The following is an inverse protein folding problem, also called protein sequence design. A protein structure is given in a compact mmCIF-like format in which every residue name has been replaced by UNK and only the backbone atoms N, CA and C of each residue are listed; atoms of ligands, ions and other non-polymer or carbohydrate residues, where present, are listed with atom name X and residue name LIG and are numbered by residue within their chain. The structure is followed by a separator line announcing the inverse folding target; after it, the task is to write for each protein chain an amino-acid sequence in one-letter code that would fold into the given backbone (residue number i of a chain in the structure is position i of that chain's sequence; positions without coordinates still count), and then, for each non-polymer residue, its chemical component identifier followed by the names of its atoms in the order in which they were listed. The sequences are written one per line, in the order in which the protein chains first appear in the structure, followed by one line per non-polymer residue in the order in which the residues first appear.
data_IF_706001318085
#
_entry.id   IF_706001318085
#
_cell.length_a   1.000
_cell.length_b   1.000
_cell.length_c   1.000
_cell.angle_alpha   90.00
_cell.angle_beta   90.00
_cell.angle_gamma   90.00
#
_symmetry.space_group_name_H-M   'P 1'
#
loop_
_entity.id
_entity.type
_entity.pdbx_description
1 polymer ?
#
# COMPACT_ATOMS: atom_id res chain seq x y z
N UNK A 1 5.84 23.21 87.87
CA UNK A 1 6.53 24.05 87.69
C UNK A 1 5.75 24.61 85.99
N UNK A 2 5.80 25.73 85.71
CA UNK A 2 5.74 26.34 84.80
C UNK A 2 5.38 25.75 83.75
N UNK A 3 4.03 27.01 82.54
CA UNK A 3 3.60 28.16 82.29
C UNK A 3 3.79 27.92 80.97
N UNK A 4 2.63 28.61 80.73
CA UNK A 4 2.39 29.86 78.92
C UNK A 4 1.01 29.55 78.28
N UNK A 5 0.56 29.95 78.16
CA UNK A 5 -0.28 31.20 77.55
C UNK A 5 -0.09 30.86 76.37
N UNK A 6 -1.29 31.10 75.28
CA UNK A 6 -1.94 32.48 74.88
C UNK A 6 -3.29 31.39 74.00
N UNK A 7 -4.27 32.05 74.21
CA UNK A 7 -5.22 33.50 74.28
C UNK A 7 -5.10 33.86 72.61
N UNK A 8 -6.16 33.26 71.42
CA UNK A 8 -6.79 34.60 70.79
C UNK A 8 -7.92 33.72 69.93
N UNK A 9 -8.95 34.65 69.56
CA UNK A 9 -9.98 35.24 70.20
C UNK A 9 -11.04 35.49 69.33
N UNK A 10 -12.26 35.69 70.03
CA UNK A 10 -13.36 35.56 69.20
C UNK A 10 -13.96 36.77 68.99
N UNK A 11 -14.94 36.71 67.75
CA UNK A 11 -15.39 37.86 67.28
C UNK A 11 -16.71 37.28 66.66
N UNK A 12 -17.39 38.00 66.97
CA UNK A 12 -18.79 37.83 66.76
C UNK A 12 -19.02 38.49 65.17
N UNK A 13 -20.42 37.80 65.21
CA UNK A 13 -21.61 38.86 64.34
C UNK A 13 -21.29 39.04 63.04
N UNK A 14 -22.39 38.97 61.95
CA UNK A 14 -23.81 38.75 61.18
C UNK A 14 -23.57 38.68 59.91
N UNK A 15 -24.82 38.63 59.46
CA UNK A 15 -24.44 38.17 57.88
C UNK A 15 -24.67 39.23 57.10
N UNK A 16 -24.54 39.44 55.49
CA UNK A 16 -24.85 40.49 54.53
C UNK A 16 -25.61 39.07 53.66
N UNK A 17 -26.93 39.29 52.86
CA UNK A 17 -27.34 38.27 52.26
C UNK A 17 -26.89 38.47 50.65
N UNK A 18 -26.24 37.69 50.03
CA UNK A 18 -25.99 37.52 48.53
C UNK A 18 -26.63 36.33 48.01
N UNK A 19 -28.11 36.54 47.27
CA UNK A 19 -28.70 35.74 46.45
C UNK A 19 -27.80 34.95 45.24
N UNK A 20 -27.05 34.27 45.27
CA UNK A 20 -25.59 33.12 44.30
C UNK A 20 -27.26 33.17 43.46
N UNK A 21 -27.53 33.50 42.42
CA UNK A 21 -28.26 33.02 41.10
C UNK A 21 -27.32 32.04 40.13
N UNK A 22 -27.12 30.06 40.87
CA UNK A 22 -27.18 29.17 40.02
C UNK A 22 -27.84 29.36 38.67
N UNK A 23 -26.77 30.09 37.69
CA UNK A 23 -27.19 29.92 36.40
C UNK A 23 -26.85 28.18 35.99
N UNK A 24 -28.20 27.79 35.81
CA UNK A 24 -27.60 26.09 35.73
C UNK A 24 -27.40 26.52 34.07
N UNK A 25 -26.42 26.07 33.33
CA UNK A 25 -25.68 26.10 32.71
C UNK A 25 -26.43 25.06 32.06
N UNK A 26 -26.85 25.26 30.90
CA UNK A 26 -27.98 23.78 30.30
C UNK A 26 -26.78 24.18 29.03
N UNK A 27 -25.66 22.76 29.43
CA UNK A 27 -25.12 22.70 27.57
C UNK A 27 -26.00 22.59 26.63
N UNK A 28 -26.39 23.97 25.68
CA UNK A 28 -26.88 23.66 24.63
C UNK A 28 -26.05 22.46 23.56
N UNK A 29 -26.50 21.33 23.13
CA UNK A 29 -25.95 20.39 22.43
C UNK A 29 -25.70 21.22 21.04
N UNK A 30 -24.25 21.11 20.73
CA UNK A 30 -24.13 21.39 19.56
C UNK A 30 -25.02 21.49 18.30
N UNK A 31 -25.03 22.54 17.26
CA UNK A 31 -25.75 22.60 16.30
C UNK A 31 -25.68 21.37 15.30
N UNK A 32 -26.91 20.87 14.94
CA UNK A 32 -26.54 19.60 13.77
C UNK A 32 -26.05 20.04 13.08
N UNK A 33 -24.35 19.53 12.48
CA UNK A 33 -23.81 20.34 11.70
C UNK A 33 -24.50 19.52 10.45
N UNK A 34 -24.29 20.45 9.09
CA UNK A 34 -24.89 20.34 7.96
C UNK A 34 -24.53 18.61 7.13
N UNK A 35 -25.69 18.38 6.74
CA UNK A 35 -25.27 16.89 5.60
C UNK A 35 -23.48 17.07 4.86
N UNK A 36 -23.65 18.54 4.57
CA UNK A 36 -23.19 18.79 3.19
C UNK A 36 -21.13 19.13 4.30
N UNK A 37 -20.91 18.68 5.20
CA UNK A 37 -19.66 18.78 6.30
C UNK A 37 -19.29 17.37 6.57
N UNK A 38 -20.71 17.04 6.50
CA UNK A 38 -20.08 15.07 7.01
C UNK A 38 -20.12 14.04 5.86
N UNK A 39 -20.51 14.62 4.64
CA UNK A 39 -19.73 13.53 3.24
C UNK A 39 -21.34 12.82 3.49
N UNK A 40 -21.31 11.88 2.31
CA UNK A 40 -22.42 10.80 1.80
C UNK A 40 -22.01 9.76 2.34
N UNK A 41 -20.83 9.14 3.17
CA UNK A 41 -20.32 8.33 3.49
C UNK A 41 -20.80 8.13 4.89
N UNK A 42 -21.09 9.54 6.09
CA UNK A 42 -21.78 9.00 7.31
C UNK A 42 -20.36 8.61 8.17
N UNK A 43 -18.74 9.16 7.61
CA UNK A 43 -18.48 9.32 8.59
C UNK A 43 -17.58 10.87 8.91
N UNK A 44 -17.28 10.43 10.57
CA UNK A 44 -16.39 11.65 11.07
C UNK A 44 -15.55 11.93 10.75
N UNK A 45 -14.84 12.49 9.57
CA UNK A 45 -13.70 12.26 9.02
C UNK A 45 -13.12 14.37 9.42
N UNK A 46 -14.20 14.69 10.40
CA UNK A 46 -13.84 16.46 10.78
C UNK A 46 -12.14 16.34 11.23
N UNK A 47 -11.85 17.96 11.61
CA UNK A 47 -10.39 17.74 12.30
C UNK A 47 -10.62 16.99 13.40
N UNK A 48 -11.69 17.23 14.31
CA UNK A 48 -12.30 16.55 15.10
C UNK A 48 -11.75 15.15 15.46
N UNK A 49 -12.80 14.80 14.17
CA UNK A 49 -12.43 12.90 14.43
C UNK A 49 -11.27 12.48 13.87
N UNK A 50 -10.79 12.86 13.27
CA UNK A 50 -9.46 13.10 12.91
C UNK A 50 -8.09 12.86 14.02
N UNK A 51 -8.40 14.16 14.49
CA UNK A 51 -7.50 14.15 16.33
C UNK A 51 -8.06 13.41 17.28
N UNK A 52 -9.11 12.50 17.24
CA UNK A 52 -9.73 11.75 18.29
C UNK A 52 -9.08 10.16 17.63
N UNK A 53 -8.61 9.86 16.20
CA UNK A 53 -8.53 8.84 15.51
C UNK A 53 -6.66 8.87 16.05
N UNK A 54 -6.52 9.78 16.14
CA UNK A 54 -4.72 9.80 16.00
C UNK A 54 -4.41 9.70 17.43
N UNK A 55 -5.53 10.62 18.52
CA UNK A 55 -5.04 10.08 20.21
C UNK A 55 -5.68 8.84 20.02
N UNK A 56 -6.23 8.02 19.77
CA UNK A 56 -6.37 7.10 20.21
C UNK A 56 -5.39 5.90 19.50
N UNK A 57 -4.97 5.95 18.64
CA UNK A 57 -3.95 5.69 18.31
C UNK A 57 -2.35 5.66 18.76
N UNK A 58 -2.29 7.22 19.20
CA UNK A 58 -1.04 7.27 20.07
C UNK A 58 -1.04 6.65 21.37
N UNK A 59 -2.60 6.13 22.15
CA UNK A 59 -2.54 5.78 23.25
C UNK A 59 -2.39 4.26 23.04
N UNK A 60 -2.89 3.63 21.88
CA UNK A 60 -2.36 2.42 21.81
C UNK A 60 -1.23 1.74 21.67
N UNK A 61 -1.81 0.31 22.71
CA UNK A 61 -0.30 -0.23 23.18
C UNK A 61 -0.53 -1.79 22.65
N UNK A 62 0.22 -2.71 22.11
CA UNK A 62 -0.01 -4.04 21.39
C UNK A 62 -0.58 -4.50 22.69
N UNK A 63 0.04 -4.78 23.45
CA UNK A 63 0.31 -5.57 24.83
C UNK A 63 -1.45 -5.26 25.73
N UNK A 64 -2.13 -4.04 25.17
CA UNK A 64 -3.02 -3.70 26.05
C UNK A 64 -4.44 -3.82 25.44
N UNK A 65 -4.99 -4.99 25.58
CA UNK A 65 -6.34 -5.73 25.45
C UNK A 65 -7.04 -4.42 25.27
N UNK A 66 -7.31 -3.53 26.13
CA UNK A 66 -8.29 -2.40 26.52
C UNK A 66 -8.06 -1.39 25.46
N UNK A 67 -6.81 -1.15 25.42
CA UNK A 67 -6.46 0.16 24.54
C UNK A 67 -6.58 -0.41 23.12
N UNK A 68 -6.61 -1.55 22.77
CA UNK A 68 -6.91 -2.42 21.22
C UNK A 68 -8.55 -1.82 21.38
N UNK A 69 -9.22 -2.75 22.58
CA UNK A 69 -10.89 -2.46 22.35
C UNK A 69 -11.18 -0.77 22.25
N UNK A 70 -10.39 -0.38 22.75
CA UNK A 70 -10.95 1.11 22.77
C UNK A 70 -10.50 1.71 21.22
N UNK A 71 -9.19 1.28 20.68
CA UNK A 71 -9.02 1.63 19.55
C UNK A 71 -10.23 1.46 18.30
N UNK A 72 -10.45 0.10 18.04
CA UNK A 72 -11.28 -0.44 17.67
C UNK A 72 -12.85 -0.38 17.87
N UNK A 73 -13.59 0.16 19.17
CA UNK A 73 -14.41 1.00 19.50
C UNK A 73 -14.19 2.51 19.08
N UNK A 74 -13.48 2.91 19.14
CA UNK A 74 -13.07 4.61 18.61
C UNK A 74 -13.34 4.73 16.92
N UNK A 75 -12.97 3.53 16.51
CA UNK A 75 -12.64 3.38 14.61
C UNK A 75 -14.26 3.22 14.24
N UNK A 76 -15.01 2.09 15.11
CA UNK A 76 -16.11 1.78 14.40
C UNK A 76 -17.21 2.85 14.85
N UNK A 77 -16.69 3.50 15.83
CA UNK A 77 -18.03 5.11 15.95
C UNK A 77 -17.74 5.65 14.57
N UNK A 78 -16.60 6.10 14.33
CA UNK A 78 -15.69 7.03 13.48
C UNK A 78 -16.73 6.39 12.03
N UNK A 79 -16.94 5.35 11.73
CA UNK A 79 -16.99 4.56 10.51
C UNK A 79 -18.45 4.62 10.92
N UNK A 80 -19.31 4.59 11.76
CA UNK A 80 -20.83 4.27 11.81
C UNK A 80 -21.29 5.05 12.57
N UNK A 81 -21.13 6.51 13.28
CA UNK A 81 -22.24 7.39 13.65
C UNK A 81 -22.13 8.50 12.37
N UNK A 82 -23.74 8.05 11.34
CA UNK A 82 -24.56 8.49 11.16
C UNK A 82 -25.13 7.75 9.93
N UNK A 83 -26.40 6.64 10.21
CA UNK A 83 -27.33 6.23 9.72
C UNK A 83 -27.08 5.41 7.94
N UNK A 84 -25.94 5.14 7.83
CA UNK A 84 -25.91 4.08 7.02
C UNK A 84 -26.26 2.81 7.44
N UNK A 85 -27.63 2.25 7.16
CA UNK A 85 -27.91 1.23 7.85
C UNK A 85 -27.54 -0.05 6.79
N UNK A 86 -25.95 0.03 6.81
CA UNK A 86 -25.23 -1.20 6.38
C UNK A 86 -25.48 -2.84 6.89
N UNK A 87 -26.26 -3.80 6.11
CA UNK A 87 -26.23 -4.82 7.03
C UNK A 87 -25.14 -5.58 6.96
N UNK A 88 -24.00 -5.45 7.14
CA UNK A 88 -22.58 -6.07 7.13
C UNK A 88 -21.98 -6.25 8.23
N UNK A 89 -22.45 -5.91 9.32
CA UNK A 89 -22.03 -5.76 10.84
C UNK A 89 -21.16 -7.02 11.41
N UNK A 90 -21.49 -8.28 10.68
CA UNK A 90 -21.18 -9.71 11.73
C UNK A 90 -19.84 -10.09 10.95
N UNK A 91 -19.01 -9.51 9.97
CA UNK A 91 -18.21 -10.22 9.61
C UNK A 91 -16.63 -8.99 9.34
N UNK A 92 -16.88 -8.11 9.59
CA UNK A 92 -15.31 -6.90 9.89
C UNK A 92 -14.96 -6.36 12.01
N UNK A 93 -15.91 -7.39 12.44
CA UNK A 93 -15.46 -7.54 13.68
C UNK A 93 -14.64 -8.31 14.58
N UNK A 94 -14.07 -9.65 13.10
CA UNK A 94 -12.92 -10.31 13.73
C UNK A 94 -11.79 -10.30 13.32
N UNK A 95 -11.56 -8.80 12.28
CA UNK A 95 -10.15 -8.28 12.02
C UNK A 95 -9.88 -7.36 13.03
N UNK A 96 -8.44 -8.25 13.56
CA UNK A 96 -7.68 -7.51 14.45
C UNK A 96 -6.99 -6.02 14.53
N UNK A 97 -7.12 -5.45 12.96
CA UNK A 97 -6.65 -4.34 12.68
C UNK A 97 -7.23 -3.52 12.00
N UNK A 98 -8.13 -2.50 12.67
CA UNK A 98 -8.65 -1.36 12.55
C UNK A 98 -8.44 -0.21 10.88
N UNK A 99 -7.04 -0.46 11.22
CA UNK A 99 -6.20 0.59 10.34
C UNK A 99 -6.60 0.05 8.56
N UNK A 100 -6.30 -1.32 8.88
CA UNK A 100 -6.19 -2.26 7.43
C UNK A 100 -7.78 -1.97 6.62
N UNK A 101 -8.65 -1.87 7.86
CA UNK A 101 -10.12 -1.68 7.09
C UNK A 101 -10.10 -0.48 6.22
N UNK A 102 -9.13 0.77 7.49
CA UNK A 102 -9.38 2.27 6.57
C UNK A 102 -8.60 2.06 5.42
N UNK A 103 -7.92 1.45 4.93
CA UNK A 103 -6.99 1.53 4.02
C UNK A 103 -7.57 0.44 3.02
N UNK A 104 -7.99 -0.62 3.25
CA UNK A 104 -8.96 -1.22 2.31
C UNK A 104 -10.65 0.02 1.62
N UNK A 105 -11.00 0.64 2.59
CA UNK A 105 -11.56 1.75 2.76
C UNK A 105 -11.43 2.66 1.86
N UNK A 106 -10.08 3.18 1.32
CA UNK A 106 -9.28 4.44 0.52
C UNK A 106 -9.19 3.49 -0.60
N UNK A 107 -8.79 2.34 -0.77
CA UNK A 107 -8.96 1.91 -2.44
C UNK A 107 -10.19 1.87 -2.51
N UNK A 108 -11.00 1.59 -1.62
CA UNK A 108 -12.33 0.77 -2.32
C UNK A 108 -13.22 2.44 -2.79
N UNK A 109 -12.68 3.72 -2.32
CA UNK A 109 -13.17 4.86 -2.65
C UNK A 109 -12.81 5.34 -4.12
N UNK A 110 -13.89 5.44 -4.80
CA UNK A 110 -13.73 5.94 -6.19
C UNK A 110 -12.93 7.46 -6.90
N UNK A 111 -11.97 7.20 -7.47
CA UNK A 111 -11.47 8.47 -7.97
C UNK A 111 -12.49 9.80 -7.80
N UNK A 112 -12.57 10.63 -7.11
CA UNK A 112 -13.29 11.76 -7.63
C UNK A 112 -12.85 12.86 -8.35
N UNK A 113 -13.20 13.18 -9.78
CA UNK A 113 -13.22 14.36 -10.77
C UNK A 113 -13.65 15.68 -9.92
N UNK A 114 -14.44 16.04 -8.87
CA UNK A 114 -14.64 17.14 -8.22
C UNK A 114 -13.73 17.41 -7.06
N UNK A 115 -13.76 18.99 -6.91
CA UNK A 115 -13.52 20.09 -5.53
C UNK A 115 -14.31 19.11 -4.29
N UNK A 116 -15.02 17.98 -4.45
CA UNK A 116 -15.93 17.35 -3.21
C UNK A 116 -14.87 16.16 -2.77
N UNK A 117 -13.50 16.09 -3.46
CA UNK A 117 -12.72 15.05 -3.11
C UNK A 117 -11.54 15.44 -2.03
N UNK A 118 -11.80 16.50 -1.37
CA UNK A 118 -11.16 16.76 0.20
C UNK A 118 -11.45 15.61 0.98
N UNK A 119 -12.70 14.90 1.09
CA UNK A 119 -12.75 14.38 1.94
C UNK A 119 -11.84 13.09 1.87
N UNK A 120 -11.83 12.33 0.30
CA UNK A 120 -10.70 11.13 -0.36
C UNK A 120 -9.30 11.99 0.45
N UNK A 121 -9.44 12.46 -0.08
CA UNK A 121 -7.67 13.64 0.88
C UNK A 121 -7.85 13.83 1.86
N UNK A 122 -8.88 13.54 2.55
CA UNK A 122 -8.52 13.68 4.14
C UNK A 122 -8.75 12.18 4.61
N UNK A 123 -9.32 11.47 4.22
CA UNK A 123 -9.07 9.38 4.38
C UNK A 123 -7.60 9.39 4.48
N UNK A 124 -7.14 10.08 3.27
CA UNK A 124 -6.04 8.99 2.96
C UNK A 124 -4.75 9.85 3.53
N UNK A 125 -5.08 11.15 3.72
CA UNK A 125 -3.64 11.71 4.80
C UNK A 125 -4.08 11.39 6.63
N UNK A 126 -5.17 11.11 6.64
CA UNK A 126 -5.63 10.19 8.51
C UNK A 126 -4.91 8.97 8.41
N UNK A 127 -5.03 7.85 7.14
CA UNK A 127 -4.66 7.26 7.42
C UNK A 127 -3.02 6.71 7.19
N UNK A 128 -2.59 7.43 6.62
CA UNK A 128 -1.09 7.97 6.38
C UNK A 128 -0.21 8.63 7.17
N UNK A 129 -1.08 9.35 8.51
CA UNK A 129 -0.49 9.33 10.01
C UNK A 129 -0.71 8.53 10.81
N UNK A 130 -2.33 8.39 10.76
CA UNK A 130 -2.41 6.78 11.71
C UNK A 130 -1.53 5.66 11.45
N UNK A 131 -0.59 5.24 10.46
CA UNK A 131 -0.28 4.13 9.93
C UNK A 131 1.73 4.65 10.05
N UNK A 132 1.63 5.99 10.33
CA UNK A 132 3.57 6.65 10.88
C UNK A 132 3.39 6.06 11.78
N UNK A 133 2.20 6.32 12.53
CA UNK A 133 2.41 6.35 14.10
C UNK A 133 2.21 4.99 14.55
N UNK A 134 1.67 3.60 13.53
CA UNK A 134 1.25 2.63 14.41
C UNK A 134 2.86 2.06 14.21
N UNK A 135 3.64 2.55 12.69
CA UNK A 135 4.72 2.02 12.28
C UNK A 135 5.77 2.34 13.37
N UNK A 136 5.87 3.12 13.85
CA UNK A 136 6.50 3.86 14.54
C UNK A 136 6.73 2.74 16.27
N UNK A 137 5.53 2.42 16.69
CA UNK A 137 5.21 1.63 17.72
C UNK A 137 5.82 0.07 17.83
N UNK A 138 4.95 -0.17 16.38
CA UNK A 138 4.75 -1.53 15.82
C UNK A 138 5.82 -2.24 14.26
N UNK A 139 6.95 -1.89 14.40
CA UNK A 139 7.81 -1.86 13.08
C UNK A 139 7.32 -3.33 12.57
N UNK A 140 7.08 -4.22 13.22
CA UNK A 140 7.22 -5.71 12.17
C UNK A 140 6.48 -6.45 12.79
N UNK A 141 4.94 -5.66 11.87
CA UNK A 141 3.50 -6.41 11.41
C UNK A 141 3.76 -6.62 10.54
N UNK A 142 2.88 -7.86 9.96
CA UNK A 142 3.08 -8.28 8.51
C UNK A 142 1.47 -7.49 7.79
N UNK A 143 0.49 -6.83 9.38
CA UNK A 143 -0.76 -6.05 8.46
C UNK A 143 -0.11 -5.02 8.08
N UNK A 144 1.24 -4.44 8.83
CA UNK A 144 1.21 -2.73 8.43
C UNK A 144 2.12 -2.98 7.25
N UNK A 145 2.42 -3.96 6.89
CA UNK A 145 2.96 -4.11 4.95
C UNK A 145 1.97 -4.35 4.60
N UNK A 146 0.43 -4.61 5.01
CA UNK A 146 -0.78 -4.55 4.04
C UNK A 146 -1.34 -3.35 3.87
N UNK A 147 -1.38 -2.84 4.82
CA UNK A 147 -1.39 -1.35 4.66
C UNK A 147 -1.10 -0.58 3.92
N UNK A 148 0.42 -1.02 3.84
CA UNK A 148 1.31 0.45 3.24
C UNK A 148 1.30 -0.57 1.60
N UNK A 149 0.92 -1.99 1.29
CA UNK A 149 0.55 -1.92 -0.14
C UNK A 149 -0.58 -1.58 -0.34
N UNK A 150 -1.71 -1.57 0.24
CA UNK A 150 -3.34 -0.90 -0.33
C UNK A 150 -3.10 0.65 -0.48
N UNK A 151 -1.88 1.54 0.78
CA UNK A 151 -1.68 2.86 -0.07
C UNK A 151 -1.41 3.20 -0.98
N UNK A 152 0.16 2.25 -0.95
CA UNK A 152 0.89 2.17 -2.52
C UNK A 152 -0.05 2.06 -3.49
N UNK A 153 -1.49 1.22 -3.27
CA UNK A 153 -2.33 0.86 -4.91
C UNK A 153 -3.15 1.98 -4.56
N UNK A 154 -3.85 2.60 -3.82
CA UNK A 154 -4.50 3.67 -4.10
C UNK A 154 -3.76 5.26 -4.60
N UNK A 155 -2.40 5.36 -4.02
CA UNK A 155 -1.72 6.51 -4.62
C UNK A 155 -1.16 6.12 -6.44
N UNK A 156 -1.59 4.74 -6.78
CA UNK A 156 -0.82 3.97 -8.20
C UNK A 156 -1.81 4.31 -8.83
N UNK A 157 -3.68 4.28 -8.05
CA UNK A 157 -4.81 4.28 -8.92
C UNK A 157 -5.08 5.86 -9.07
N UNK A 158 -4.23 7.05 -7.89
CA UNK A 158 -4.82 8.26 -8.59
C UNK A 158 -3.59 9.12 -9.37
N UNK A 159 -3.05 8.21 -9.75
CA UNK A 159 -1.70 8.70 -10.96
C UNK A 159 -0.84 9.06 -9.80
N UNK A 160 -0.70 9.40 -8.47
CA UNK A 160 0.67 9.77 -7.68
C UNK A 160 1.76 8.54 -7.54
N UNK A 161 2.20 8.30 -9.03
CA UNK A 161 3.09 7.51 -9.23
C UNK A 161 4.75 7.53 -8.24
N UNK A 162 4.71 8.92 -8.29
CA UNK A 162 6.38 8.31 -7.02
C UNK A 162 6.29 8.16 -6.05
N UNK A 163 4.91 8.66 -5.45
CA UNK A 163 4.20 8.50 -4.15
C UNK A 163 4.26 7.22 -4.03
N UNK A 164 3.48 6.82 -4.97
CA UNK A 164 3.15 4.92 -5.27
C UNK A 164 4.73 4.39 -4.98
N UNK A 165 5.63 4.76 -5.73
CA UNK A 165 6.73 3.98 -5.86
C UNK A 165 7.72 4.21 -4.22
N UNK A 166 7.80 5.09 -4.08
CA UNK A 166 8.14 5.29 -2.28
C UNK A 166 7.52 4.47 -1.71
N UNK A 167 6.30 4.79 -1.33
CA UNK A 167 5.53 3.67 -0.71
C UNK A 167 5.74 2.21 -0.51
N UNK A 168 5.87 2.08 -1.92
CA UNK A 168 5.96 0.16 -1.87
C UNK A 168 7.32 -0.12 -2.00
N UNK A 169 8.31 0.41 -2.14
CA UNK A 169 9.65 0.30 -1.94
C UNK A 169 9.67 0.25 -0.26
N UNK A 170 9.04 1.38 0.57
CA UNK A 170 9.16 1.16 1.90
C UNK A 170 8.34 -0.33 2.67
N UNK A 171 6.93 -1.00 1.77
CA UNK A 171 6.16 -1.44 2.27
C UNK A 171 6.79 -2.92 1.20
N UNK A 172 8.11 -3.29 0.62
CA UNK A 172 9.07 -4.63 0.16
C UNK A 172 10.31 -4.30 1.17
N UNK A 173 10.77 -3.37 1.80
CA UNK A 173 12.00 -3.47 2.50
C UNK A 173 11.08 -4.27 3.84
N UNK A 174 10.07 -3.61 4.32
CA UNK A 174 9.63 -4.11 5.60
C UNK A 174 9.14 -5.26 5.14
N UNK A 175 8.29 -5.88 4.02
CA UNK A 175 8.26 -7.44 3.78
C UNK A 175 9.67 -8.04 4.34
N UNK A 176 10.40 -7.90 3.50
CA UNK A 176 12.21 -8.42 3.46
C UNK A 176 12.23 -8.44 5.09
N UNK A 177 11.75 -7.78 5.44
CA UNK A 177 12.64 -7.91 7.02
C UNK A 177 11.60 -8.90 8.01
N UNK A 178 10.71 -8.78 7.66
CA UNK A 178 9.44 -9.72 8.22
C UNK A 178 9.90 -11.53 8.28
N UNK A 179 9.97 -12.09 9.54
CA UNK A 179 10.48 -13.44 8.97
C UNK A 179 9.27 -14.02 8.38
N UNK A 180 9.63 -15.40 7.95
CA UNK A 180 8.38 -16.17 7.33
C UNK A 180 7.95 -16.68 7.70
N UNK A 181 6.92 -16.78 8.36
CA UNK A 181 6.00 -17.46 9.34
C UNK A 181 5.43 -18.78 8.59
N UNK A 182 5.93 -19.93 8.44
CA UNK A 182 5.25 -21.38 7.88
C UNK A 182 4.02 -21.36 8.63
N UNK A 183 3.63 -21.32 9.14
CA UNK A 183 2.34 -21.31 9.96
C UNK A 183 1.36 -20.69 9.32
N UNK A 184 1.71 -19.82 8.73
CA UNK A 184 1.06 -19.03 7.91
C UNK A 184 1.47 -18.41 6.41
N UNK A 185 2.45 -19.86 5.98
CA UNK A 185 3.16 -19.42 4.84
C UNK A 185 2.34 -18.88 3.62
N UNK A 186 0.95 -19.82 3.30
CA UNK A 186 -0.01 -19.12 2.15
C UNK A 186 0.09 -17.81 2.37
N UNK A 187 -0.69 -17.61 3.46
CA UNK A 187 -1.21 -15.88 3.72
C UNK A 187 0.35 -14.85 3.28
N UNK A 188 1.49 -15.44 4.27
CA UNK A 188 2.48 -14.63 3.35
C UNK A 188 2.93 -14.44 1.95
N UNK A 189 2.78 -15.22 1.13
CA UNK A 189 2.83 -15.36 0.06
C UNK A 189 2.08 -14.29 -1.13
N UNK A 190 0.36 -14.74 -0.18
CA UNK A 190 -0.55 -13.92 -0.72
C UNK A 190 0.21 -12.71 -1.28
N UNK A 191 -0.14 -12.01 -0.14
CA UNK A 191 0.31 -10.61 0.34
C UNK A 191 1.40 -10.23 -0.70
N UNK A 192 2.75 -10.69 -0.39
CA UNK A 192 4.11 -10.80 -0.44
C UNK A 192 4.10 -10.77 -2.53
N UNK A 193 3.25 -11.56 -2.98
CA UNK A 193 2.99 -11.76 -4.58
C UNK A 193 2.11 -10.43 -5.17
N UNK A 194 1.20 -10.01 -3.98
CA UNK A 194 -0.02 -8.84 -4.65
C UNK A 194 1.55 -7.82 -4.36
N UNK A 195 2.45 -7.86 -3.53
CA UNK A 195 3.27 -6.23 -3.74
C UNK A 195 3.75 -5.79 -4.51
N UNK A 196 4.45 -7.16 -5.39
CA UNK A 196 4.72 -7.80 -6.86
C UNK A 196 4.16 -6.91 -7.31
N UNK A 197 2.93 -7.33 -7.56
CA UNK A 197 1.89 -7.43 -8.69
C UNK A 197 1.77 -5.70 -8.80
N UNK A 198 1.67 -5.35 -7.49
CA UNK A 198 1.30 -3.35 -7.61
C UNK A 198 2.85 -2.88 -7.94
N UNK A 199 4.00 -3.42 -8.17
CA UNK A 199 5.09 -2.98 -8.23
C UNK A 199 5.12 -3.10 -10.00
N UNK A 200 4.63 -3.92 -10.63
CA UNK A 200 4.55 -4.04 -12.01
C UNK A 200 3.83 -2.96 -12.46
N UNK A 201 2.28 -2.82 -11.83
CA UNK A 201 1.46 -1.76 -11.92
C UNK A 201 2.15 -0.31 -11.99
N UNK A 202 2.99 -0.25 -10.98
CA UNK A 202 3.36 0.85 -10.62
C UNK A 202 4.47 1.45 -12.22
N UNK A 203 5.46 0.30 -12.26
CA UNK A 203 6.16 0.67 -13.44
C UNK A 203 5.39 0.63 -14.65
N UNK A 204 4.41 -0.11 -15.10
CA UNK A 204 3.87 -0.14 -16.19
C UNK A 204 2.99 0.94 -16.47
N UNK A 205 2.54 2.16 -15.59
CA UNK A 205 2.36 3.27 -15.58
C UNK A 205 3.44 4.52 -16.36
N UNK A 206 4.49 3.70 -15.85
CA UNK A 206 5.31 5.09 -15.91
C UNK A 206 6.11 4.49 -16.64
N UNK A 207 6.11 3.63 -18.05
CA UNK A 207 6.38 3.35 -18.83
C UNK A 207 6.35 4.31 -20.25
N UNK A 208 4.52 4.86 -20.16
CA UNK A 208 4.42 5.53 -20.82
C UNK A 208 4.31 6.77 -20.64
N UNK A 209 5.02 7.33 -19.75
CA UNK A 209 6.04 8.70 -19.52
C UNK A 209 6.91 9.03 -20.24
N UNK A 210 7.46 10.14 -20.79
CA UNK A 210 8.22 10.50 -21.52
C UNK A 210 9.80 10.53 -20.70
N UNK A 211 9.54 11.47 -19.38
CA UNK A 211 10.15 12.01 -18.83
C UNK A 211 10.72 11.31 -17.53
N UNK A 212 9.74 10.29 -16.88
CA UNK A 212 9.76 9.99 -15.71
C UNK A 212 9.70 8.53 -15.60
N UNK A 213 11.26 7.69 -15.18
CA UNK A 213 11.53 6.33 -15.39
C UNK A 213 11.48 6.57 -13.82
N UNK A 214 10.58 5.09 -13.40
CA UNK A 214 10.79 4.96 -12.04
C UNK A 214 11.32 3.26 -12.43
N UNK A 215 12.39 3.13 -11.51
CA UNK A 215 12.52 1.45 -11.60
C UNK A 215 11.54 0.44 -11.20
N UNK A 216 11.73 -0.82 -11.33
CA UNK A 216 11.30 -1.31 -10.25
C UNK A 216 11.49 -1.45 -9.09
N UNK A 217 10.68 -1.80 -8.55
CA UNK A 217 11.02 -1.86 -6.62
C UNK A 217 11.41 -2.80 -6.09
N UNK A 218 10.98 -4.11 -7.13
CA UNK A 218 11.43 -5.60 -6.68
C UNK A 218 11.73 -5.85 -8.29
N UNK A 219 13.50 -5.79 -8.46
CA UNK A 219 13.61 -6.48 -9.22
C UNK A 219 14.50 -7.94 -9.19
N UNK A 220 14.53 -8.57 -10.47
CA UNK A 220 14.17 -10.30 -10.23
C UNK A 220 15.00 -11.09 -9.34
N UNK A 221 15.90 -10.11 -9.07
CA UNK A 221 17.52 -10.53 -8.06
C UNK A 221 17.11 -10.00 -6.36
N UNK A 222 15.78 -9.53 -6.74
CA UNK A 222 15.90 -8.86 -5.15
C UNK A 222 15.33 -10.02 -4.43
N UNK A 223 16.05 -10.22 -2.79
CA UNK A 223 15.84 -11.07 -1.74
C UNK A 223 14.22 -11.34 -1.47
N UNK A 224 13.49 -10.66 -1.71
CA UNK A 224 11.87 -10.94 -1.55
C UNK A 224 11.21 -11.71 -2.46
N UNK A 225 11.89 -11.73 -3.63
CA UNK A 225 11.68 -12.73 -4.69
C UNK A 225 12.11 -13.88 -4.89
N UNK A 226 13.60 -14.38 -4.24
CA UNK A 226 14.48 -15.45 -3.89
C UNK A 226 13.40 -16.13 -2.66
N UNK A 227 12.94 -15.25 -1.64
CA UNK A 227 12.35 -15.97 -1.06
C UNK A 227 11.05 -16.57 -1.44
N UNK A 228 10.12 -15.36 -2.48
CA UNK A 228 8.69 -16.14 -2.43
C UNK A 228 9.39 -17.41 -3.77
N UNK A 229 9.98 -17.05 -4.70
CA UNK A 229 10.45 -19.01 -5.08
C UNK A 229 10.94 -19.92 -4.42
N UNK A 230 11.77 -19.48 -3.95
CA UNK A 230 12.02 -20.46 -2.76
C UNK A 230 10.83 -21.67 -2.34
N UNK A 231 9.48 -20.63 -1.78
CA UNK A 231 8.20 -21.33 -1.15
C UNK A 231 7.58 -21.80 -2.02
N UNK A 232 7.47 -21.11 -3.20
CA UNK A 232 7.02 -21.96 -4.46
C UNK A 232 7.21 -22.73 -4.70
N UNK A 233 8.45 -23.61 -4.51
CA UNK A 233 8.84 -24.70 -4.46
C UNK A 233 8.48 -25.74 -3.44
N UNK A 234 7.99 -25.05 -2.36
CA UNK A 234 7.57 -26.13 -1.13
C UNK A 234 6.21 -26.61 -1.72
N UNK A 235 5.25 -25.87 -1.90
CA UNK A 235 4.01 -26.15 -2.24
C UNK A 235 4.32 -26.97 -4.10
N UNK A 236 5.10 -27.05 -4.54
CA UNK A 236 5.59 -28.60 -5.37
C UNK A 236 5.83 -29.48 -4.78
N UNK A 237 5.55 -30.77 -5.13
CA UNK A 237 5.84 -31.81 -4.63
C UNK A 237 7.56 -32.20 -5.14
N UNK A 238 8.74 -32.91 -4.65
CA UNK A 238 9.66 -33.51 -5.23
C UNK A 238 9.83 -34.06 -6.57
N UNK A 239 8.71 -33.89 -7.50
CA UNK A 239 8.39 -34.56 -8.77
C UNK A 239 7.71 -33.22 -9.37
N UNK A 240 7.83 -32.23 -9.02
CA UNK A 240 7.40 -30.88 -9.59
C UNK A 240 6.22 -30.98 -9.57
N UNK A 241 5.15 -32.08 -9.15
CA UNK A 241 3.65 -31.64 -9.11
C UNK A 241 3.52 -30.58 -8.00
N UNK A 242 2.24 -29.70 -8.30
CA UNK A 242 1.69 -28.63 -7.37
C UNK A 242 0.73 -29.75 -6.38
N UNK A 243 1.17 -29.43 -4.82
CA UNK A 243 0.24 -30.20 -3.93
C UNK A 243 -1.76 -30.04 -4.44
N UNK A 244 -1.87 -31.52 -4.29
CA UNK A 244 -3.21 -31.32 -4.63
C UNK A 244 -4.58 -30.39 -3.79
N UNK A 245 -4.15 -29.17 -3.15
CA UNK A 245 -4.98 -28.25 -2.54
C UNK A 245 -5.66 -26.98 -3.61
N UNK A 246 -6.43 -26.79 -3.71
CA UNK A 246 -6.81 -25.62 -4.32
C UNK A 246 -5.84 -24.36 -4.07
N UNK A 247 -5.55 -24.56 -3.10
CA UNK A 247 -5.11 -22.88 -2.19
C UNK A 247 -3.79 -22.89 -3.19
N UNK A 248 -3.27 -23.98 -2.85
CA UNK A 248 -1.65 -23.70 -3.39
C UNK A 248 -1.43 -23.81 -4.76
N UNK A 249 -2.19 -24.47 -5.60
CA UNK A 249 -2.17 -24.43 -7.22
C UNK A 249 -2.53 -23.00 -7.71
N UNK A 250 -3.74 -22.16 -6.49
CA UNK A 250 -4.28 -20.97 -7.10
C UNK A 250 -2.85 -19.86 -6.82
N UNK A 251 -2.37 -20.41 -5.58
CA UNK A 251 -0.87 -19.36 -5.27
C UNK A 251 0.15 -19.47 -6.73
N UNK A 252 0.54 -20.75 -6.96
CA UNK A 252 1.18 -21.27 -7.76
C UNK A 252 0.82 -20.52 -9.23
N UNK A 253 -0.08 -20.44 -9.42
CA UNK A 253 -0.75 -19.91 -11.10
C UNK A 253 -0.71 -18.27 -10.88
N UNK A 254 -0.70 -17.63 -9.36
CA UNK A 254 -0.50 -16.68 -9.44
C UNK A 254 0.55 -15.86 -9.38
N UNK A 255 1.80 -16.90 -8.52
CA UNK A 255 2.92 -16.27 -9.17
C UNK A 255 3.41 -16.81 -10.08
N UNK A 256 3.41 -17.50 -11.12
CA UNK A 256 4.07 -17.50 -12.54
C UNK A 256 3.29 -16.24 -13.02
N UNK A 257 2.17 -15.62 -12.88
CA UNK A 257 1.73 -14.52 -13.93
C UNK A 257 2.47 -13.07 -13.27
N UNK A 258 2.61 -12.96 -11.74
CA UNK A 258 3.42 -12.10 -11.32
C UNK A 258 5.00 -12.17 -11.58
N UNK A 259 5.14 -13.31 -11.59
CA UNK A 259 6.87 -13.25 -12.31
C UNK A 259 6.98 -13.20 -13.76
N UNK A 260 5.90 -13.65 -14.33
CA UNK A 260 6.02 -12.97 -15.88
C UNK A 260 5.67 -11.76 -16.64
N UNK A 261 5.26 -11.14 -15.54
CA UNK A 261 4.75 -9.49 -15.67
C UNK A 261 6.04 -8.87 -15.61
N UNK A 262 6.85 -9.14 -14.03
CA UNK A 262 7.72 -8.32 -13.90
C UNK A 262 8.94 -8.85 -14.45
N UNK A 263 9.34 -9.99 -15.27
CA UNK A 263 10.53 -9.89 -16.41
C UNK A 263 10.19 -9.12 -17.97
N UNK A 264 8.88 -9.23 -17.93
CA UNK A 264 8.69 -8.14 -19.57
C UNK A 264 8.96 -7.15 -19.46
N UNK A 265 8.55 -6.52 -18.06
CA UNK A 265 8.29 -5.37 -17.48
C UNK A 265 10.45 -4.84 -17.61
N UNK A 266 10.99 -6.03 -16.55
CA UNK A 266 12.39 -5.60 -16.52
C UNK A 266 13.14 -5.91 -17.93
N UNK A 267 12.93 -6.34 -19.28
CA UNK A 267 13.07 -6.58 -20.10
C UNK A 267 12.73 -4.84 -21.08
N UNK A 268 11.46 -4.53 -20.84
CA UNK A 268 11.07 -3.13 -21.15
C UNK A 268 11.67 -1.96 -21.05
N UNK A 269 12.14 -2.00 -19.17
CA UNK A 269 12.67 -1.25 -18.90
C UNK A 269 14.28 -1.40 -19.09
N UNK A 270 15.23 -2.08 -19.17
CA UNK A 270 16.27 -2.43 -20.01
C UNK A 270 16.34 -1.87 -21.17
N UNK A 271 15.47 -1.85 -21.93
CA UNK A 271 15.44 -1.96 -23.71
C UNK A 271 15.54 0.02 -23.82
N UNK A 272 14.34 0.60 -22.31
CA UNK A 272 14.84 1.95 -22.65
C UNK A 272 15.76 2.78 -22.27
N UNK A 273 16.29 1.44 -21.20
CA UNK A 273 17.87 2.02 -20.48
C UNK A 273 18.74 2.26 -21.41
N UNK A 274 18.81 1.45 -22.25
CA UNK A 274 20.13 1.32 -23.43
C UNK A 274 19.85 2.77 -24.18
N UNK A 275 20.82 3.76 -23.94
CA UNK A 275 20.57 4.61 -24.88
C UNK A 275 20.83 3.77 -26.36
N UNK A 276 20.66 4.72 -27.15
CA UNK A 276 21.06 4.27 -28.71
C UNK A 276 22.05 4.94 -28.88
N UNK A 277 23.73 4.41 -28.57
CA UNK A 277 24.54 4.19 -28.60
C UNK A 277 24.81 3.45 -29.45
N UNK A 278 24.16 4.16 -31.07
CA UNK A 278 24.43 3.02 -32.61
C UNK A 278 23.68 4.22 -32.71
N UNK A 279 24.09 5.36 -33.32
CA UNK A 279 23.86 6.36 -34.62
C UNK A 279 25.00 6.17 -35.18
N UNK A 280 25.25 4.82 -35.34
CA UNK A 280 26.54 4.02 -36.17
C UNK A 280 25.47 3.38 -37.45
N UNK A 281 25.57 4.43 -38.64
CA UNK A 281 24.21 4.55 -39.19
C UNK A 281 23.64 3.34 -40.03
N UNK A 282 22.09 2.88 -39.71
CA UNK A 282 21.33 2.14 -40.81
C UNK A 282 21.22 2.93 -42.12
N UNK A 283 22.84 2.83 -42.58
CA UNK A 283 22.79 2.40 -44.18
C UNK A 283 22.27 1.16 -44.65
N UNK A 284 21.21 0.68 -44.25
CA UNK A 284 20.44 -0.29 -45.60
C UNK A 284 18.99 0.36 -45.44
N UNK A 285 19.92 0.74 -47.28
CA UNK A 285 18.47 1.27 -48.38
C UNK A 285 19.43 2.28 -49.00
N UNK A 286 20.92 1.68 -49.52
CA UNK A 286 21.24 2.31 -50.79
C UNK A 286 22.43 1.73 -51.82
N UNK A 287 21.70 0.18 -51.42
CA UNK A 287 22.68 -0.87 -52.22
C UNK A 287 21.74 -1.43 -52.95
N UNK A 288 20.91 -1.02 -53.81
CA UNK A 288 20.46 -1.71 -54.90
C UNK A 288 21.04 -0.55 -56.76
N UNK A 289 22.33 -0.02 -56.87
CA UNK A 289 21.85 -0.15 -57.96
C UNK A 289 23.62 -0.29 -58.13
N UNK A 290 24.45 -1.02 -59.27
CA UNK A 290 25.55 -1.27 -59.97
C UNK A 290 26.56 -2.47 -59.28
N UNK A 291 26.36 -3.18 -59.92
CA UNK A 291 27.18 -4.47 -59.96
C UNK A 291 28.39 -4.11 -61.15
N UNK A 292 29.56 -5.01 -61.19
CA UNK A 292 30.32 -5.10 -61.83
C UNK A 292 31.97 -4.46 -61.33
N UNK A 293 32.45 -4.83 -60.17
CA UNK A 293 34.14 -5.50 -60.95
C UNK A 293 34.95 -6.20 -59.75
N UNK A 294 35.64 -7.25 -60.19
CA UNK A 294 36.48 -8.33 -59.71
C UNK A 294 37.48 -7.38 -59.10
N UNK A 295 38.30 -8.75 -57.98
CA UNK A 295 39.27 -8.58 -57.33
C UNK A 295 39.81 -7.75 -56.11
N UNK A 296 40.35 -8.03 -54.95
CA UNK A 296 41.29 -8.41 -54.32
C UNK A 296 40.90 -8.91 -52.91
N UNK A 297 42.04 -9.43 -52.15
CA UNK A 297 42.20 -10.83 -51.12
C UNK A 297 42.23 -9.68 -49.45
N UNK A 298 41.58 -10.15 -48.55
CA UNK A 298 42.36 -9.98 -47.21
C UNK A 298 41.57 -8.98 -46.31
N UNK A 299 41.46 -8.85 -45.37
CA UNK A 299 41.74 -10.07 -43.95
C UNK A 299 40.27 -10.35 -43.26
N UNK A 300 40.75 -11.50 -42.25
CA UNK A 300 39.40 -12.53 -41.72
C UNK A 300 39.36 -11.52 -40.35
N UNK A 301 37.88 -11.33 -40.43
CA UNK A 301 37.62 -10.41 -38.99
C UNK A 301 36.92 -11.56 -38.00
N UNK A 302 37.35 -11.80 -36.79
CA UNK A 302 37.43 -12.35 -35.50
C UNK A 302 36.34 -12.30 -34.61
N UNK A 303 34.89 -12.21 -35.33
CA UNK A 303 33.70 -11.53 -34.32
C UNK A 303 32.58 -11.65 -35.31
N UNK A 304 32.63 -13.29 -35.75
CA UNK A 304 31.43 -13.51 -36.11
C UNK A 304 30.51 -14.30 -34.89
N UNK A 305 30.07 -13.70 -33.82
CA UNK A 305 29.61 -13.91 -32.48
C UNK A 305 27.43 -13.87 -32.71
N UNK A 306 27.18 -14.94 -32.74
CA UNK A 306 25.67 -15.38 -32.79
C UNK A 306 25.05 -14.22 -31.90
N UNK A 307 23.92 -13.06 -32.73
CA UNK A 307 22.80 -12.67 -32.56
C UNK A 307 21.94 -13.63 -31.94
N UNK A 308 20.86 -14.21 -31.27
CA UNK A 308 20.17 -14.97 -31.56
C UNK A 308 19.46 -13.83 -31.12
N UNK A 309 18.80 -14.23 -32.20
CA UNK A 309 16.98 -13.67 -32.39
C UNK A 309 16.07 -14.37 -31.23
N UNK A 310 15.60 -14.25 -29.92
CA UNK A 310 14.92 -13.76 -29.00
C UNK A 310 13.74 -14.19 -29.74
N UNK A 311 13.31 -15.62 -30.05
CA UNK A 311 11.69 -15.64 -30.06
C UNK A 311 11.00 -15.81 -29.20
N UNK A 312 10.25 -14.57 -28.70
CA UNK A 312 9.34 -14.15 -27.51
C UNK A 312 8.67 -15.12 -27.29
N UNK A 313 8.02 -15.97 -28.60
CA UNK A 313 7.34 -17.31 -27.98
C UNK A 313 7.91 -18.41 -27.62
N UNK A 314 9.20 -18.58 -27.35
CA UNK A 314 9.73 -19.94 -26.65
C UNK A 314 10.23 -19.40 -25.43
N UNK A 315 10.01 -18.24 -24.40
CA UNK A 315 9.90 -17.40 -23.14
C UNK A 315 8.32 -17.15 -22.72
N UNK A 316 7.24 -17.89 -23.48
CA UNK A 316 6.13 -17.40 -23.40
C UNK A 316 5.37 -18.50 -23.30
N UNK A 317 5.21 -19.60 -22.28
CA UNK A 317 4.26 -20.41 -22.23
C UNK A 317 2.79 -20.59 -22.36
N UNK A 318 2.52 -19.63 -23.10
CA UNK A 318 1.16 -18.92 -22.55
C UNK A 318 0.39 -19.26 -24.37
N UNK A 319 -0.74 -19.89 -23.84
CA UNK A 319 -1.59 -20.20 -24.96
C UNK A 319 -2.13 -19.16 -26.07
N UNK A 320 -1.78 -19.11 -26.96
CA UNK A 320 -2.14 -17.67 -28.24
C UNK A 320 -3.51 -17.56 -27.84
N UNK A 321 -4.43 -17.93 -27.55
CA UNK A 321 -6.16 -18.08 -27.60
C UNK A 321 -6.51 -16.97 -27.35
N UNK A 322 -5.60 -16.37 -26.35
CA UNK A 322 -6.90 -15.19 -25.39
C UNK A 322 -6.31 -13.65 -25.44
N UNK A 323 -5.52 -13.49 -26.61
CA UNK A 323 -5.24 -12.10 -27.40
C UNK A 323 -6.46 -11.54 -28.20
N UNK A 324 -7.54 -11.25 -27.74
CA UNK A 324 -8.50 -10.30 -28.31
C UNK A 324 -9.19 -10.35 -29.72
N UNK A 325 -10.31 -10.60 -29.65
CA UNK A 325 -11.31 -10.11 -30.90
C UNK A 325 -11.30 -9.01 -30.85
N UNK A 326 -11.68 -8.22 -32.12
CA UNK A 326 -11.73 -6.69 -32.34
C UNK A 326 -12.68 -6.66 -32.66
#
# INVERSE_FOLDING_TARGET
MRALHQSQANMRQSPSGLFAMRVIYNPQPPPAKSLLELGRCGWDLTEHGQAELIQATVKYKPDDLEAKARLEDRVGEVLHNRGCNCPHRSHLADSSWPILHLAVLLVATPPCDHKVCWQTKRLYMTVKSIFALMQLQLPKHAELVQVQGLIALYECGHGMLEHSHVTLNSAITMASLLDFDLSNMLISLEWRMTLMLIDDLVSLQTVHRKHDWIPLACPPDHDMVRVIKHNCTVLTTLNGIPRSDSVSQRLLDFGKIVFQSGRILQHIHDSKRAPRFGNHGCEIMNGLHKSTSTDDTGPIDPFSGDAQHLDLNESLDLPLSCLWPT
#
